data_IF_925488501127
#
_entry.id   IF_925488501127
#
_cell.length_a   1.000
_cell.length_b   1.000
_cell.length_c   1.000
_cell.angle_alpha   90.00
_cell.angle_beta   90.00
_cell.angle_gamma   90.00
#
_symmetry.space_group_name_H-M   'P 1'
#
loop_
_entity.id
_entity.type
_entity.pdbx_description
1 polymer ?
#
# COMPACT_ATOMS: atom_id res chain seq x y z
N UNK A 1 9.73 -11.07 -21.24
CA UNK A 1 9.96 -10.13 -20.62
C UNK A 1 8.91 -9.24 -20.46
N UNK A 2 7.92 -8.57 -19.78
CA UNK A 2 7.30 -7.23 -19.53
C UNK A 2 7.23 -6.32 -19.14
N UNK A 3 7.55 -5.07 -19.05
CA UNK A 3 7.76 -3.81 -17.74
C UNK A 3 6.20 -3.82 -17.89
N UNK A 4 6.09 -3.90 -15.83
CA UNK A 4 5.12 -3.19 -15.73
C UNK A 4 5.31 -1.89 -14.65
N UNK A 5 4.40 -1.26 -15.57
CA UNK A 5 4.62 0.23 -14.16
C UNK A 5 2.82 0.53 -14.08
N UNK A 6 2.94 1.37 -12.61
CA UNK A 6 1.88 1.42 -12.47
C UNK A 6 1.78 3.15 -12.15
N UNK A 7 0.34 3.66 -12.26
CA UNK A 7 0.53 5.08 -12.38
C UNK A 7 -0.87 5.38 -11.55
N UNK A 8 -1.35 6.44 -11.05
CA UNK A 8 -2.42 7.09 -10.43
C UNK A 8 -2.70 7.83 -11.55
N UNK A 9 -4.61 8.16 -11.72
CA UNK A 9 -5.06 7.98 -13.20
C UNK A 9 -5.09 7.76 -14.08
N UNK A 10 -5.28 8.10 -15.23
CA UNK A 10 -5.35 7.65 -16.80
C UNK A 10 -3.98 6.95 -17.35
N UNK A 11 -4.51 5.34 -17.55
CA UNK A 11 -3.02 4.65 -17.84
C UNK A 11 -2.62 5.05 -19.28
N UNK A 12 -2.97 5.48 -20.21
CA UNK A 12 -3.31 5.22 -21.72
C UNK A 12 -2.10 6.67 -22.15
N UNK A 13 -2.57 7.75 -21.23
CA UNK A 13 -1.94 8.97 -21.09
C UNK A 13 -0.69 8.85 -20.89
N UNK A 14 -0.30 7.77 -19.71
CA UNK A 14 0.87 7.36 -19.19
C UNK A 14 2.09 6.63 -20.20
N UNK A 15 1.06 5.53 -20.68
CA UNK A 15 1.91 4.46 -21.89
C UNK A 15 2.57 5.58 -22.77
N UNK A 16 2.11 6.37 -23.70
CA UNK A 16 2.13 7.03 -24.48
C UNK A 16 3.76 7.69 -24.22
N UNK A 17 3.51 8.57 -23.32
CA UNK A 17 4.95 9.60 -22.84
C UNK A 17 6.20 8.51 -22.27
N UNK A 18 5.69 7.04 -21.75
CA UNK A 18 6.85 5.64 -21.76
C UNK A 18 6.97 5.83 -23.10
N UNK A 19 6.13 5.33 -23.82
CA UNK A 19 7.38 4.65 -25.18
C UNK A 19 8.13 5.50 -25.34
N UNK A 20 8.33 6.91 -25.68
CA UNK A 20 9.54 7.52 -25.56
C UNK A 20 10.83 7.04 -25.17
N UNK A 21 10.33 6.51 -23.94
CA UNK A 21 11.89 5.90 -23.01
C UNK A 21 11.89 4.58 -23.25
N UNK A 22 10.54 3.60 -23.97
CA UNK A 22 10.98 2.05 -23.42
C UNK A 22 10.44 1.71 -24.86
N UNK A 23 10.89 0.63 -25.44
CA UNK A 23 11.01 0.12 -26.75
C UNK A 23 10.42 -1.59 -26.66
N UNK A 24 10.30 -1.80 -25.35
CA UNK A 24 10.04 -3.16 -25.28
C UNK A 24 8.09 -3.67 -24.99
N UNK A 25 8.12 -4.77 -24.43
CA UNK A 25 6.66 -4.99 -24.14
C UNK A 25 6.59 -4.16 -22.90
N UNK A 26 5.37 -3.78 -22.62
CA UNK A 26 4.69 -2.75 -21.48
C UNK A 26 3.57 -2.64 -21.19
N UNK A 27 3.29 -2.91 -19.67
CA UNK A 27 1.96 -2.75 -19.15
C UNK A 27 1.69 -1.89 -18.19
N UNK A 28 0.58 -0.88 -18.49
CA UNK A 28 0.56 0.52 -18.07
C UNK A 28 -0.76 -0.10 -17.23
N UNK A 29 -0.95 -0.22 -15.81
CA UNK A 29 -1.88 -0.02 -15.31
C UNK A 29 -2.53 1.04 -14.76
N UNK A 30 -3.49 1.02 -14.13
CA UNK A 30 -3.61 2.52 -12.67
C UNK A 30 -3.72 1.84 -11.63
N UNK A 31 -3.42 2.46 -10.52
CA UNK A 31 -3.53 2.38 -9.41
C UNK A 31 -4.27 3.46 -8.29
N UNK A 32 -4.59 3.06 -7.10
CA UNK A 32 -5.35 4.38 -6.16
C UNK A 32 -4.01 5.20 -5.45
N UNK A 33 -3.20 4.79 -5.32
CA UNK A 33 -2.31 5.74 -4.54
C UNK A 33 -1.04 5.76 -5.38
N UNK A 34 -0.38 7.23 -5.15
CA UNK A 34 0.90 7.35 -5.76
C UNK A 34 1.50 6.47 -4.66
N UNK A 35 3.26 5.92 -4.98
CA UNK A 35 4.07 5.23 -4.14
C UNK A 35 4.16 6.79 -2.69
N UNK A 36 4.38 7.84 -3.12
CA UNK A 36 4.52 8.88 -2.05
C UNK A 36 3.26 9.10 -1.29
N UNK A 37 2.25 8.50 -1.55
CA UNK A 37 1.28 8.49 -0.45
C UNK A 37 1.42 7.51 0.06
N UNK A 38 1.54 6.19 -0.41
CA UNK A 38 1.70 5.13 0.45
C UNK A 38 2.91 4.70 1.66
N UNK A 39 4.07 5.84 1.22
CA UNK A 39 5.18 6.28 1.54
C UNK A 39 4.79 6.96 2.99
N UNK A 40 3.63 8.08 3.23
CA UNK A 40 3.44 8.85 3.90
C UNK A 40 2.26 7.89 5.16
N UNK A 41 1.70 7.22 4.32
CA UNK A 41 0.86 6.10 5.80
C UNK A 41 2.01 5.23 5.99
N UNK A 42 2.58 4.48 5.56
CA UNK A 42 3.53 3.78 6.23
C UNK A 42 4.79 4.47 7.34
N UNK A 43 4.96 5.81 7.07
CA UNK A 43 5.93 7.13 8.09
C UNK A 43 4.69 6.84 9.23
N UNK A 44 3.82 7.56 9.02
CA UNK A 44 2.23 7.84 10.13
C UNK A 44 2.04 6.29 10.90
N UNK A 45 1.96 5.09 10.23
CA UNK A 45 1.91 3.76 11.20
C UNK A 45 3.24 3.55 12.04
N UNK A 46 4.48 3.92 10.97
CA UNK A 46 5.46 4.02 12.28
C UNK A 46 6.04 5.47 13.15
N UNK A 47 5.14 6.10 13.09
CA UNK A 47 5.82 7.07 13.80
C UNK A 47 4.31 7.11 15.02
N UNK A 48 3.77 5.92 15.40
CA UNK A 48 2.67 5.99 16.40
C UNK A 48 0.98 5.85 15.68
N UNK A 49 0.93 5.72 15.03
CA UNK A 49 -0.04 5.46 14.15
C UNK A 49 -0.97 4.18 14.19
N UNK A 50 0.42 2.89 14.46
CA UNK A 50 -0.07 1.76 14.53
C UNK A 50 -0.93 1.82 16.25
N UNK A 51 0.25 2.21 16.95
CA UNK A 51 -0.25 2.19 18.48
C UNK A 51 -1.60 2.97 18.90
N UNK A 52 -1.71 4.31 18.07
CA UNK A 52 -3.01 4.84 18.30
C UNK A 52 -4.40 4.04 18.07
N UNK A 53 -4.16 3.26 16.89
CA UNK A 53 -4.94 2.20 16.58
C UNK A 53 -5.01 0.91 17.52
N UNK A 54 -4.46 0.59 18.23
CA UNK A 54 -4.21 -0.34 19.03
C UNK A 54 -3.35 -1.44 18.54
N UNK A 55 -2.41 -1.23 17.99
CA UNK A 55 -1.71 -2.51 17.05
C UNK A 55 -0.13 -2.16 17.84
N UNK A 56 0.35 -3.58 17.74
CA UNK A 56 1.71 -3.43 18.30
C UNK A 56 2.91 -4.00 16.95
N UNK A 57 3.23 -2.86 16.68
CA UNK A 57 4.03 -2.89 15.25
C UNK A 57 5.30 -3.88 15.32
N UNK A 58 5.04 -4.63 14.78
CA UNK A 58 6.79 -5.51 14.53
C UNK A 58 7.62 -4.88 12.95
N UNK A 59 6.57 -4.93 12.11
CA UNK A 59 7.19 -4.13 10.72
C UNK A 59 6.18 -3.89 9.64
N UNK A 60 6.94 -3.05 8.90
CA UNK A 60 5.97 -1.85 7.33
C UNK A 60 6.43 -2.00 6.64
N UNK A 61 6.02 -2.56 5.09
CA UNK A 61 6.41 -2.83 3.97
C UNK A 61 5.69 -1.59 2.87
N UNK A 62 5.34 -1.31 1.40
CA UNK A 62 4.98 -0.93 0.72
C UNK A 62 5.10 -2.13 -0.20
N UNK A 63 3.78 -2.74 -0.29
CA UNK A 63 3.25 -3.38 -1.49
C UNK A 63 3.23 -3.01 -3.03
N UNK A 64 4.06 -2.67 -3.82
CA UNK A 64 3.94 -2.01 -5.03
C UNK A 64 3.14 -2.68 -6.03
N UNK A 65 2.96 -3.75 -5.72
CA UNK A 65 2.13 -4.81 -6.86
C UNK A 65 0.55 -4.91 -6.33
N UNK A 66 0.14 -4.56 -5.09
CA UNK A 66 -1.03 -4.76 -4.57
C UNK A 66 -1.25 -3.08 -4.34
N UNK A 67 -0.63 -2.36 -4.31
CA UNK A 67 -1.27 -0.30 -4.15
C UNK A 67 -1.35 -0.29 -2.71
N UNK A 68 -0.64 -1.34 -1.55
CA UNK A 68 -0.75 -1.17 -0.23
C UNK A 68 0.39 -1.02 1.01
N UNK A 69 -0.20 -0.18 1.85
CA UNK A 69 0.94 -0.79 3.01
C UNK A 69 0.91 -1.59 3.73
N UNK A 70 1.64 -2.48 3.42
CA UNK A 70 1.26 -4.17 4.38
C UNK A 70 1.67 -3.64 5.95
N UNK A 71 1.56 -4.37 6.85
CA UNK A 71 1.85 -4.21 8.25
C UNK A 71 2.03 -5.60 8.98
N UNK A 72 3.46 -6.13 9.50
CA UNK A 72 3.28 -7.42 10.50
C UNK A 72 2.85 -6.44 11.65
N UNK A 73 1.84 -7.07 12.85
CA UNK A 73 1.52 -7.33 14.07
C UNK A 73 1.51 -8.25 14.86
N UNK A 74 1.63 -8.00 16.16
CA UNK A 74 1.65 -9.30 17.29
C UNK A 74 0.17 -9.78 16.88
N UNK A 75 -1.03 -9.09 16.95
CA UNK A 75 -2.31 -9.45 16.99
C UNK A 75 -2.60 -8.12 16.45
N UNK A 76 -4.08 -8.52 15.91
CA UNK A 76 -5.34 -7.42 15.53
C UNK A 76 -6.57 -7.94 15.82
N UNK A 77 -7.63 -6.76 16.04
CA UNK A 77 -8.83 -6.97 15.59
C UNK A 77 -9.51 -6.69 14.92
N UNK A 78 -10.81 -6.99 15.02
CA UNK A 78 -11.86 -6.19 13.37
C UNK A 78 -12.04 -4.97 13.30
N UNK A 79 -11.86 -4.56 15.15
CA UNK A 79 -11.80 -2.53 15.28
C UNK A 79 -10.68 -1.95 14.99
N UNK A 80 -9.43 -2.52 15.61
CA UNK A 80 -8.30 -1.74 14.60
C UNK A 80 -8.24 -1.90 13.18
N UNK A 81 -8.67 -2.88 12.90
CA UNK A 81 -8.24 -2.61 11.19
C UNK A 81 -9.90 -1.64 10.38
N UNK A 82 -10.46 -1.49 10.91
CA UNK A 82 -11.60 -0.79 10.55
C UNK A 82 -11.05 0.83 11.32
N UNK A 83 -10.98 0.89 12.43
CA UNK A 83 -9.84 2.10 12.48
C UNK A 83 -8.73 2.35 11.58
N UNK A 84 -7.92 1.80 11.09
CA UNK A 84 -6.83 2.40 10.00
C UNK A 84 -7.57 2.46 9.10
N UNK A 85 -8.56 1.29 8.09
CA UNK A 85 -9.42 2.13 7.39
C UNK A 85 -10.43 3.42 7.26
N UNK A 86 -10.83 3.90 8.37
CA UNK A 86 -11.41 5.40 8.89
C UNK A 86 -10.28 6.16 8.87
N UNK A 87 -8.94 5.92 8.91
CA UNK A 87 -7.62 7.07 8.79
C UNK A 87 -7.20 7.19 7.30
N UNK A 88 -6.78 6.21 6.92
CA UNK A 88 -6.16 5.88 5.84
C UNK A 88 -6.77 5.88 4.63
N UNK A 89 -8.22 4.94 4.36
CA UNK A 89 -8.92 4.48 3.04
C UNK A 89 -8.71 3.25 3.72
N UNK A 90 -10.03 2.74 3.11
CA UNK A 90 -10.23 1.10 3.03
C UNK A 90 -9.59 0.27 2.26
N UNK A 91 -8.61 -0.57 2.76
CA UNK A 91 -8.18 -1.21 2.02
C UNK A 91 -6.42 -0.39 1.51
N UNK A 92 -6.34 0.59 2.00
CA UNK A 92 -4.91 0.81 1.62
C UNK A 92 -3.84 0.30 2.69
N UNK A 93 -4.32 -0.27 4.02
CA UNK A 93 -3.51 -0.98 4.54
C UNK A 93 -3.65 -2.21 4.86
N UNK A 94 -3.10 -3.70 4.55
CA UNK A 94 -2.95 -5.16 4.97
C UNK A 94 -2.45 -5.72 6.03
N UNK A 95 -3.29 -5.63 6.77
CA UNK A 95 -2.37 -5.91 8.62
C UNK A 95 -2.30 -7.91 7.98
N UNK A 96 -1.47 -7.75 9.05
CA UNK A 96 -0.83 -9.57 9.07
C UNK A 96 -0.51 -9.39 10.53
N UNK A 97 -1.51 -10.11 11.00
CA UNK A 97 -1.00 -11.14 12.31
C UNK A 97 -0.19 -11.79 12.65
N UNK A 98 1.12 -12.12 13.50
CA UNK A 98 2.03 -12.85 13.85
C UNK A 98 1.05 -14.04 14.68
N UNK A 99 0.38 -13.75 15.27
CA UNK A 99 -0.43 -14.59 16.14
C UNK A 99 -1.95 -14.32 16.21
N UNK A 100 -2.54 -15.37 16.40
CA UNK A 100 -4.17 -15.72 16.18
C UNK A 100 -4.28 -15.82 17.93
N UNK A 101 -5.70 -15.50 18.19
CA UNK A 101 -6.27 -15.80 19.42
C UNK A 101 -6.99 -17.27 18.86
N UNK A 102 -6.80 -18.08 20.06
CA UNK A 102 -7.47 -19.26 20.39
C UNK A 102 -8.44 -19.51 20.44
#
# INVERSE_FOLDING_TARGET
MVLNVAFTGEPETHEEALRDAWDGPLCVVSFEHTFRELRRVQDDLSDGGAERAGLELLFSSIDVMTNQVEVDVVVTTPEAERALDGIHGAGTIRVIPALRPL
#
